data_IF_824193625286
#
_entry.id   IF_824193625286
#
_cell.length_a   1.000
_cell.length_b   1.000
_cell.length_c   1.000
_cell.angle_alpha   90.00
_cell.angle_beta   90.00
_cell.angle_gamma   90.00
#
_symmetry.space_group_name_H-M   'P 1'
#
loop_
_entity.id
_entity.type
_entity.pdbx_description
1 polymer ?
#
# COMPACT_ATOMS: atom_id res chain seq x y z
N UNK A 1 16.33 10.96 -5.44
CA UNK A 1 17.00 11.54 -4.73
C UNK A 1 18.63 11.96 -4.95
N UNK A 2 18.84 13.65 -4.80
CA UNK A 2 20.59 13.94 -5.62
C UNK A 2 21.17 13.21 -4.11
N UNK A 3 22.44 13.66 -4.47
CA UNK A 3 23.51 12.97 -3.18
C UNK A 3 23.36 13.95 -1.85
N UNK A 4 22.73 14.86 -1.89
CA UNK A 4 22.22 15.40 -0.66
C UNK A 4 20.97 15.35 -0.22
N UNK A 5 20.52 14.01 -1.10
CA UNK A 5 18.68 13.74 -0.64
C UNK A 5 17.93 14.95 -0.78
N UNK A 6 18.23 15.74 -1.90
CA UNK A 6 16.91 16.47 -2.27
C UNK A 6 16.15 15.55 -3.37
N UNK A 7 15.20 15.91 -3.37
CA UNK A 7 14.20 15.62 -4.13
C UNK A 7 14.30 16.24 -5.86
N UNK A 8 14.46 15.03 -6.88
CA UNK A 8 14.51 15.18 -8.18
C UNK A 8 13.10 15.61 -8.91
N UNK A 9 12.64 16.53 -8.58
CA UNK A 9 11.14 16.79 -8.91
C UNK A 9 10.75 16.75 -10.72
N UNK A 10 11.96 16.56 -11.71
CA UNK A 10 11.66 16.35 -12.82
C UNK A 10 12.37 14.72 -13.30
N UNK A 11 12.89 13.78 -12.56
CA UNK A 11 13.73 13.04 -12.92
C UNK A 11 12.41 11.67 -13.25
N UNK A 12 12.57 11.71 -14.43
CA UNK A 12 12.33 10.45 -15.31
C UNK A 12 10.71 10.68 -16.09
N UNK A 13 10.79 12.68 -16.01
CA UNK A 13 9.47 12.93 -16.68
C UNK A 13 8.84 12.64 -17.63
N UNK A 14 10.03 12.38 -18.94
CA UNK A 14 9.65 12.51 -20.45
C UNK A 14 9.43 10.44 -20.25
N UNK A 15 9.35 10.32 -19.38
CA UNK A 15 9.09 8.56 -19.61
C UNK A 15 7.80 7.85 -18.29
N UNK A 16 7.00 8.69 -18.22
CA UNK A 16 6.34 8.59 -17.14
C UNK A 16 5.40 7.76 -16.22
N UNK A 17 5.32 6.78 -17.10
CA UNK A 17 4.99 5.05 -17.18
C UNK A 17 6.14 4.09 -16.89
N UNK A 18 7.60 4.51 -16.99
CA UNK A 18 8.64 3.68 -16.78
C UNK A 18 8.13 2.53 -15.63
N UNK A 19 8.47 1.33 -16.64
CA UNK A 19 8.24 0.53 -15.53
C UNK A 19 8.73 0.09 -14.16
N UNK A 20 10.27 0.37 -13.81
CA UNK A 20 10.48 0.53 -12.35
C UNK A 20 11.05 1.74 -12.10
N UNK A 21 10.99 2.80 -12.29
CA UNK A 21 10.83 4.33 -12.45
C UNK A 21 10.05 4.95 -13.07
N UNK A 22 8.62 5.46 -12.34
CA UNK A 22 7.87 5.82 -13.17
C UNK A 22 8.11 7.67 -12.73
N UNK A 23 7.57 8.13 -13.17
CA UNK A 23 7.76 10.37 -12.77
C UNK A 23 6.63 10.00 -11.44
N UNK A 24 6.97 10.61 -10.86
CA UNK A 24 6.47 11.60 -9.69
C UNK A 24 6.13 10.47 -8.15
N UNK A 25 5.67 10.66 -7.36
CA UNK A 25 5.51 9.76 -6.32
C UNK A 25 4.47 8.45 -6.07
N UNK A 26 4.59 7.61 -5.38
CA UNK A 26 3.68 6.09 -5.86
C UNK A 26 2.80 6.54 -4.26
N UNK A 27 1.63 6.60 -4.32
CA UNK A 27 0.43 6.56 -3.23
C UNK A 27 0.50 5.23 -2.60
N UNK A 28 1.16 4.32 -3.27
CA UNK A 28 1.37 2.37 -2.62
C UNK A 28 2.50 2.58 -1.64
N UNK A 29 4.09 3.27 -2.33
CA UNK A 29 4.99 3.60 -1.27
C UNK A 29 4.27 4.55 0.38
N UNK A 30 3.69 5.58 0.01
CA UNK A 30 2.98 6.10 1.02
C UNK A 30 2.48 4.90 2.04
N UNK A 31 1.45 4.09 1.74
CA UNK A 31 0.92 3.29 2.07
C UNK A 31 1.91 2.26 2.55
N UNK A 32 2.92 1.54 2.45
CA UNK A 32 3.77 0.74 2.49
C UNK A 32 4.53 0.92 3.52
N UNK A 33 4.89 2.22 3.61
CA UNK A 33 6.23 3.20 4.75
C UNK A 33 4.91 3.20 6.07
N UNK A 34 4.20 4.12 5.62
CA UNK A 34 2.76 3.81 6.66
C UNK A 34 2.59 2.51 7.75
N UNK A 35 2.71 1.82 7.24
CA UNK A 35 2.45 0.31 7.84
C UNK A 35 3.90 -0.05 8.60
N UNK A 36 4.75 0.15 8.05
CA UNK A 36 6.31 -0.21 8.48
C UNK A 36 7.09 0.94 9.39
N UNK A 37 6.46 1.85 9.13
CA UNK A 37 6.87 2.78 10.56
C UNK A 37 6.21 2.48 12.05
N UNK A 38 4.65 1.78 11.60
CA UNK A 38 4.03 1.42 13.06
C UNK A 38 4.29 -0.10 13.59
N UNK A 39 5.21 -0.78 12.40
CA UNK A 39 5.74 -1.93 12.71
C UNK A 39 6.98 -1.77 13.42
N UNK A 40 7.59 -0.52 12.92
CA UNK A 40 8.84 -0.70 13.55
C UNK A 40 8.82 0.07 15.19
N UNK A 41 7.43 0.93 15.18
CA UNK A 41 6.91 1.68 16.49
C UNK A 41 6.80 0.31 17.69
N UNK A 42 5.94 -0.37 17.26
CA UNK A 42 5.85 -1.74 17.90
C UNK A 42 6.88 -2.75 18.14
N UNK A 43 8.12 -3.08 17.94
CA UNK A 43 9.24 -3.19 17.53
C UNK A 43 10.22 -3.32 18.61
N UNK A 44 10.11 -1.79 18.37
CA UNK A 44 11.02 -0.71 19.29
C UNK A 44 10.36 -0.85 21.08
N UNK A 45 9.35 -0.88 21.02
CA UNK A 45 8.47 -0.63 22.56
C UNK A 45 8.64 -1.73 23.05
N UNK A 46 8.39 -3.31 21.71
CA UNK A 46 8.71 -4.50 22.70
C UNK A 46 9.57 -5.11 22.96
N UNK A 47 11.13 -4.10 22.45
CA UNK A 47 12.62 -4.41 22.84
C UNK A 47 12.54 -3.66 24.17
N UNK A 48 11.65 -2.91 24.58
CA UNK A 48 12.08 -1.83 25.36
C UNK A 48 12.51 -0.81 25.14
N UNK A 49 12.97 -0.43 23.81
CA UNK A 49 13.10 1.04 23.37
C UNK A 49 12.51 2.39 23.52
N UNK A 50 12.54 3.31 23.44
CA UNK A 50 11.95 4.40 23.22
C UNK A 50 11.90 5.06 21.61
N UNK A 51 10.58 4.10 21.70
CA UNK A 51 9.92 4.75 20.28
C UNK A 51 10.09 6.06 19.92
N UNK A 52 10.05 7.08 18.82
CA UNK A 52 9.99 8.04 18.65
C UNK A 52 8.68 8.82 17.98
N UNK A 53 7.96 9.81 18.62
CA UNK A 53 6.75 9.89 18.33
C UNK A 53 6.20 10.21 16.88
N UNK A 54 7.40 10.64 16.37
CA UNK A 54 7.08 11.12 14.66
C UNK A 54 6.45 9.92 13.70
N UNK A 55 7.45 8.31 14.59
CA UNK A 55 7.02 6.96 13.66
C UNK A 55 5.58 6.70 13.54
N UNK A 56 4.71 6.83 14.30
CA UNK A 56 2.92 6.67 14.11
C UNK A 56 2.45 8.61 13.59
N UNK A 57 2.54 9.15 13.74
CA UNK A 57 2.19 11.02 13.32
C UNK A 57 2.38 10.64 11.70
N UNK A 58 3.95 10.32 11.45
CA UNK A 58 4.05 10.30 9.97
C UNK A 58 3.17 9.34 9.07
N UNK A 59 3.08 8.18 10.50
CA UNK A 59 2.22 6.68 9.56
C UNK A 59 0.79 7.58 8.94
N UNK A 60 0.16 8.15 10.04
CA UNK A 60 -0.72 8.89 9.94
C UNK A 60 -1.09 9.26 8.08
N UNK A 61 -0.15 10.36 8.51
CA UNK A 61 -0.20 11.91 7.57
C UNK A 61 0.51 10.93 6.28
N UNK A 62 1.18 9.62 6.03
CA UNK A 62 1.54 9.25 4.55
C UNK A 62 -0.06 8.71 4.24
N UNK A 63 -0.53 7.83 5.24
CA UNK A 63 -1.99 7.27 4.55
C UNK A 63 -2.84 8.51 3.98
N UNK A 64 -2.91 9.36 5.12
CA UNK A 64 -4.13 10.61 4.61
C UNK A 64 -3.88 11.10 3.62
N UNK A 65 -2.64 11.10 3.13
CA UNK A 65 -2.22 12.22 1.50
C UNK A 65 -2.06 11.26 0.88
N UNK A 66 -1.86 9.75 0.63
CA UNK A 66 -2.51 8.79 -0.42
C UNK A 66 -3.53 8.65 -0.46
N UNK A 67 -4.68 8.86 0.82
CA UNK A 67 -6.05 8.59 0.75
C UNK A 67 -6.36 9.85 -0.42
N UNK A 68 -5.92 11.37 0.29
CA UNK A 68 -6.97 12.04 -0.50
C UNK A 68 -6.51 12.28 -1.48
N UNK A 69 -5.31 12.51 -2.31
CA UNK A 69 -4.93 12.34 -3.26
C UNK A 69 -4.78 11.73 -4.17
N UNK A 70 -4.80 10.24 -4.30
CA UNK A 70 -4.43 9.53 -4.94
C UNK A 70 -6.27 8.45 -5.36
N UNK A 71 -7.19 8.64 -4.48
CA UNK A 71 -8.17 7.60 -4.09
C UNK A 71 -9.31 8.17 -5.36
N UNK A 72 -10.08 7.81 -6.44
CA UNK A 72 -11.07 8.36 -6.86
C UNK A 72 -10.72 9.89 -7.72
N UNK A 73 -9.83 10.16 -7.68
CA UNK A 73 -9.03 11.13 -8.30
C UNK A 73 -9.44 11.26 -9.75
N UNK A 74 -9.56 10.37 -10.60
CA UNK A 74 -9.63 10.62 -11.89
C UNK A 74 -11.24 10.35 -12.64
N UNK A 75 -12.05 10.24 -11.77
CA UNK A 75 -13.42 9.94 -11.78
C UNK A 75 -13.77 8.58 -11.87
N UNK A 76 -12.67 7.50 -11.51
CA UNK A 76 -13.10 6.14 -11.75
C UNK A 76 -12.59 5.97 -9.93
N UNK A 77 -12.89 4.71 -9.43
CA UNK A 77 -12.68 4.33 -8.26
C UNK A 77 -11.09 3.62 -8.30
N UNK A 78 -10.84 3.39 -6.83
CA UNK A 78 -9.17 2.82 -6.80
C UNK A 78 -8.35 3.83 -6.49
N UNK A 79 -7.06 3.48 -6.34
CA UNK A 79 -5.84 4.32 -6.30
C UNK A 79 -5.00 4.33 -7.62
N UNK A 80 -4.97 5.65 -8.15
CA UNK A 80 -3.89 5.98 -9.37
C UNK A 80 -2.64 5.82 -8.73
N UNK A 81 -1.81 5.24 -10.09
CA UNK A 81 -0.31 4.83 -9.36
C UNK A 81 0.30 5.19 -9.02
N UNK A 82 0.45 6.86 -9.87
CA UNK A 82 1.60 7.62 -9.52
C UNK A 82 0.97 9.69 -9.65
N UNK A 83 1.56 10.37 -9.09
CA UNK A 83 1.17 11.39 -8.68
C UNK A 83 2.35 12.30 -9.32
N UNK A 84 2.00 13.65 -9.73
CA UNK A 84 3.14 14.57 -9.65
C UNK A 84 3.40 15.46 -8.28
N UNK A 85 4.49 16.36 -7.96
CA UNK A 85 4.75 16.97 -7.27
C UNK A 85 3.64 18.04 -6.86
N UNK A 86 2.83 18.26 -7.66
CA UNK A 86 1.42 19.20 -7.20
C UNK A 86 0.26 18.10 -7.06
N UNK A 87 0.68 16.75 -6.72
CA UNK A 87 -0.60 15.52 -6.35
C UNK A 87 -1.77 15.61 -7.57
N UNK A 88 -1.26 15.59 -8.70
CA UNK A 88 -2.21 15.45 -9.73
C UNK A 88 -1.84 14.36 -10.47
N UNK A 89 -3.10 13.42 -10.74
CA UNK A 89 -2.87 12.04 -11.76
C UNK A 89 -1.75 11.66 -12.27
N UNK A 90 -1.03 11.36 -12.71
CA UNK A 90 0.05 10.72 -13.93
C UNK A 90 0.28 9.44 -14.68
N UNK A 91 -0.08 8.55 -13.89
CA UNK A 91 -0.46 7.16 -14.29
C UNK A 91 -1.68 6.41 -13.88
N UNK A 92 -2.70 6.49 -14.93
CA UNK A 92 -3.81 5.81 -14.20
C UNK A 92 -3.72 5.35 -13.82
N UNK A 93 -3.20 3.88 -13.91
CA UNK A 93 -3.44 2.96 -13.87
C UNK A 93 -3.70 2.46 -12.46
N UNK A 94 -4.24 1.47 -11.94
CA UNK A 94 -4.66 0.57 -10.95
C UNK A 94 -3.73 -0.80 -11.11
N UNK A 95 -2.93 -0.67 -10.00
CA UNK A 95 -1.50 -1.75 -9.33
C UNK A 95 -2.50 -2.36 -8.22
N UNK A 96 -2.41 -3.88 -8.07
CA UNK A 96 -2.74 -4.72 -7.17
C UNK A 96 -2.03 -4.18 -5.62
N UNK A 97 -0.99 -4.38 -5.95
CA UNK A 97 0.01 -3.99 -4.61
C UNK A 97 -0.14 -2.60 -3.91
N UNK A 98 -0.33 -1.59 -5.04
CA UNK A 98 -1.06 -0.46 -3.91
C UNK A 98 -2.28 -0.55 -3.12
N UNK A 99 -2.98 -1.63 -3.49
CA UNK A 99 -4.42 -1.62 -2.97
C UNK A 99 -3.89 -2.78 -1.60
N UNK A 100 -3.43 -3.36 -2.14
CA UNK A 100 -3.09 -4.34 -0.98
C UNK A 100 -2.42 -3.61 0.24
N UNK A 101 -1.04 -2.61 -0.31
CA UNK A 101 -0.23 -2.04 0.91
C UNK A 101 -1.80 -1.05 1.64
N UNK A 102 -2.71 -0.16 0.96
CA UNK A 102 -3.39 0.47 1.26
C UNK A 102 -4.68 -0.32 2.86
N UNK A 103 -4.68 -1.66 2.41
CA UNK A 103 -5.30 -2.68 3.31
C UNK A 103 -4.60 -2.78 4.38
N UNK A 104 -3.26 -3.23 4.40
CA UNK A 104 -2.22 -3.80 5.15
C UNK A 104 -1.88 -1.97 6.10
N UNK A 105 -2.22 -1.18 5.80
CA UNK A 105 -1.78 -0.08 6.40
C UNK A 105 -3.01 0.81 7.00
N UNK A 106 -4.07 0.11 6.04
CA UNK A 106 -5.25 0.76 6.57
C UNK A 106 -5.56 0.18 8.55
N UNK A 107 -5.05 -1.48 8.34
CA UNK A 107 -5.20 -2.08 9.55
C UNK A 107 -4.25 -2.47 10.55
N UNK A 108 -3.13 -2.16 10.02
CA UNK A 108 -1.54 -1.16 10.71
C UNK A 108 -2.26 -0.64 11.99
N UNK A 109 -2.78 0.95 10.97
CA UNK A 109 -3.44 1.78 11.61
C UNK A 109 -4.66 2.03 12.93
N UNK A 110 -5.61 1.26 11.95
CA UNK A 110 -6.88 0.81 12.91
C UNK A 110 -6.29 -0.29 14.02
N UNK A 111 -5.51 -0.83 14.32
CA UNK A 111 -4.83 -1.64 15.50
C UNK A 111 -3.75 -1.02 15.94
N UNK A 112 -3.30 0.48 15.84
CA UNK A 112 -2.58 1.32 16.72
C UNK A 112 -3.15 2.64 17.43
N UNK A 113 -4.09 3.34 16.68
CA UNK A 113 -5.19 4.24 16.83
C UNK A 113 -6.41 3.62 17.39
N UNK A 114 -6.99 2.39 17.20
CA UNK A 114 -8.40 2.31 17.33
C UNK A 114 -9.08 3.12 16.97
N UNK A 115 -8.76 4.23 15.75
CA UNK A 115 -10.18 5.17 15.03
C UNK A 115 -10.90 4.31 14.01
N UNK A 116 -12.32 4.71 13.99
CA UNK A 116 -13.27 3.72 13.31
C UNK A 116 -12.89 4.17 11.85
N UNK A 117 -12.21 5.17 11.08
CA UNK A 117 -12.00 5.56 9.76
C UNK A 117 -10.60 4.63 8.93
N UNK A 118 -10.18 4.32 9.83
CA UNK A 118 -9.14 3.25 9.65
C UNK A 118 -10.05 2.29 9.14
N UNK A 119 -10.67 1.29 10.11
CA UNK A 119 -12.17 0.64 9.53
C UNK A 119 -12.31 0.62 8.45
N UNK A 120 -12.98 1.20 7.93
CA UNK A 120 -13.74 2.32 6.83
C UNK A 120 -12.83 1.75 5.87
N UNK A 121 -11.54 2.48 5.74
CA UNK A 121 -10.26 2.43 4.65
C UNK A 121 -10.37 0.82 4.52
N UNK A 122 -10.38 -0.15 5.41
CA UNK A 122 -9.82 -1.36 5.27
C UNK A 122 -10.98 -1.89 4.38
N UNK A 123 -12.25 -1.31 4.68
CA UNK A 123 -13.10 -2.04 4.16
C UNK A 123 -13.71 -1.64 2.61
N UNK A 124 -13.42 -0.44 2.34
CA UNK A 124 -13.56 0.26 1.36
C UNK A 124 -12.18 -0.38 0.09
N UNK A 125 -10.46 -0.55 0.83
CA UNK A 125 -10.01 -1.05 -0.15
C UNK A 125 -9.98 -2.45 -0.22
N UNK A 126 -10.88 -3.65 0.26
CA UNK A 126 -11.11 -4.76 0.30
C UNK A 126 -12.68 -4.70 -0.55
N UNK A 127 -13.17 -4.07 -0.64
CA UNK A 127 -14.43 -3.77 -1.00
C UNK A 127 -13.97 -3.77 -3.04
N UNK A 128 -13.07 -2.50 -2.94
CA UNK A 128 -12.66 -2.44 -4.03
C UNK A 128 -11.56 -3.77 -4.78
N UNK A 129 -10.61 -4.46 -4.23
CA UNK A 129 -10.02 -5.29 -4.53
C UNK A 129 -11.37 -6.82 -4.98
N UNK A 130 -12.22 -7.31 -4.28
CA UNK A 130 -12.57 -8.17 -4.62
C UNK A 130 -14.26 -8.10 -5.58
N UNK A 131 -13.85 -6.84 -6.64
CA UNK A 131 -14.92 -6.37 -7.26
C UNK A 131 -13.33 -5.87 -8.19
N UNK A 132 -12.85 -6.06 -8.82
CA UNK A 132 -11.69 -5.66 -9.43
C UNK A 132 -10.64 -6.23 -9.71
N UNK A 133 -9.52 -6.60 -8.82
CA UNK A 133 -8.68 -7.26 -8.71
C UNK A 133 -8.70 -8.70 -8.92
N UNK A 134 -9.72 -9.11 -7.97
CA UNK A 134 -10.04 -10.84 -8.02
C UNK A 134 -10.29 -11.37 -9.35
N UNK A 135 -9.82 -12.36 -10.18
CA UNK A 135 -10.05 -13.00 -10.93
C UNK A 135 -10.66 -14.22 -10.77
N UNK A 136 -11.93 -14.07 -10.76
CA UNK A 136 -12.88 -15.55 -10.88
C UNK A 136 -13.07 -16.64 -11.24
N UNK A 137 -12.49 -16.18 -12.63
CA UNK A 137 -12.39 -17.56 -13.40
C UNK A 137 -11.06 -17.97 -13.59
N UNK A 138 -10.00 -17.07 -13.55
CA UNK A 138 -8.03 -17.98 -13.69
C UNK A 138 -8.06 -17.65 -12.46
N UNK A 139 -8.25 -17.30 -11.03
CA UNK A 139 -8.12 -17.65 -9.62
C UNK A 139 -6.88 -16.24 -9.97
N UNK A 140 -6.81 -16.17 -8.43
CA UNK A 140 -5.35 -15.34 -7.92
C UNK A 140 -6.16 -13.63 -8.54
N UNK A 141 -4.90 -12.71 -8.40
CA UNK A 141 -5.56 -10.91 -8.68
C UNK A 141 -5.09 -11.37 -10.06
N UNK A 142 -5.51 -9.83 -10.75
CA UNK A 142 -5.18 -8.89 -11.82
C UNK A 142 -3.68 -7.91 -11.04
N UNK A 143 -2.84 -8.46 -12.02
CA UNK A 143 -2.15 -7.44 -11.69
C UNK A 143 -1.94 -5.91 -12.02
N UNK A 144 -2.95 -5.20 -12.96
CA UNK A 144 -2.92 -4.47 -13.23
C UNK A 144 -4.58 -4.06 -13.85
N UNK A 145 -4.89 -2.54 -13.24
CA UNK A 145 -6.22 -2.57 -13.70
C UNK A 145 -5.87 -1.29 -14.83
N UNK A 146 -6.98 -1.14 -16.30
CA UNK A 146 -6.66 0.17 -16.53
C UNK A 146 -7.48 1.50 -15.79
N UNK A 147 -7.26 2.53 -16.22
CA UNK A 147 -8.28 3.78 -15.78
C UNK A 147 -9.75 3.64 -15.53
N UNK A 148 -10.45 2.64 -16.47
CA UNK A 148 -11.83 2.13 -16.10
C UNK A 148 -11.71 0.52 -15.51
N UNK A 149 -10.92 0.71 -14.64
CA UNK A 149 -10.79 -0.86 -13.81
C UNK A 149 -11.01 -1.66 -14.43
N UNK A 150 -10.73 -1.93 -15.73
CA UNK A 150 -11.18 -3.33 -16.22
C UNK A 150 -9.55 -3.86 -16.42
N UNK A 151 -9.42 -5.43 -16.24
CA UNK A 151 -8.16 -5.49 -16.33
C UNK A 151 -7.21 -5.47 -17.60
N UNK A 152 -5.80 -4.89 -17.40
CA UNK A 152 -4.61 -4.46 -18.13
C UNK A 152 -3.78 -5.18 -17.88
N UNK A 153 -2.23 -5.26 -18.93
CA UNK A 153 -1.24 -5.60 -18.63
C UNK A 153 -0.09 -4.93 -19.45
N UNK A 154 -0.37 -2.78 -19.59
CA UNK A 154 1.16 -2.32 -20.38
C UNK A 154 1.48 -1.98 -19.40
N UNK A 155 1.90 -1.69 -17.97
CA UNK A 155 2.54 -1.63 -17.08
C UNK A 155 3.22 -3.07 -16.66
N UNK A 156 2.44 -3.86 -16.36
CA UNK A 156 2.94 -5.26 -15.61
C UNK A 156 1.99 -5.88 -15.95
N UNK A 157 1.96 -6.98 -17.30
CA UNK A 157 1.60 -7.78 -17.77
C UNK A 157 1.46 -9.26 -16.86
N UNK A 158 0.23 -9.89 -16.99
CA UNK A 158 0.19 -11.00 -16.38
C UNK A 158 -0.37 -11.34 -14.94
N UNK A 159 -0.17 -12.04 -14.55
CA UNK A 159 -0.39 -12.58 -12.84
C UNK A 159 0.33 -11.98 -11.91
N UNK A 160 0.03 -11.29 -10.97
CA UNK A 160 1.28 -10.96 -9.47
C UNK A 160 1.90 -11.67 -9.41
N UNK A 161 2.95 -11.61 -8.62
CA UNK A 161 3.30 -12.59 -7.25
C UNK A 161 2.61 -12.58 -6.29
N UNK A 162 2.34 -13.39 -5.54
CA UNK A 162 1.90 -13.71 -3.80
C UNK A 162 2.12 -12.62 -2.78
N UNK A 163 3.84 -11.99 -3.00
CA UNK A 163 4.10 -11.04 -2.01
C UNK A 163 2.76 -10.01 -1.25
N UNK A 164 2.22 -9.27 -2.24
CA UNK A 164 1.75 -7.95 -1.54
C UNK A 164 0.57 -8.32 -1.37
N UNK A 165 -0.21 -9.75 -2.04
CA UNK A 165 -1.62 -10.00 -1.50
C UNK A 165 -1.77 -10.61 -0.50
N UNK A 166 -0.60 -11.88 0.03
CA UNK A 166 -0.38 -12.81 0.86
C UNK A 166 -0.12 -11.96 2.01
N UNK A 167 0.56 -10.97 2.28
CA UNK A 167 0.77 -9.93 3.66
C UNK A 167 -0.78 -9.37 3.78
N UNK A 168 -1.50 -8.61 2.83
CA UNK A 168 -2.04 -7.73 2.74
C UNK A 168 -3.57 -9.13 3.93
N UNK A 169 -3.59 -10.15 2.91
CA UNK A 169 -4.51 -11.54 4.13
C UNK A 169 -4.25 -11.61 5.38
N UNK A 170 -2.76 -11.20 5.72
CA UNK A 170 -1.91 -12.19 7.03
C UNK A 170 -2.22 -11.48 8.22
N UNK A 171 -1.38 -9.42 7.85
CA UNK A 171 -0.97 -8.89 8.41
C UNK A 171 -2.22 -8.26 9.50
N UNK A 172 -3.37 -8.03 8.71
CA UNK A 172 -4.88 -7.81 10.09
C UNK A 172 -5.33 -8.54 10.43
N UNK A 173 -4.61 -9.93 10.64
CA UNK A 173 -4.90 -10.63 11.86
C UNK A 173 -4.19 -11.19 12.60
N UNK A 174 -2.41 -10.24 13.00
CA UNK A 174 -1.60 -10.38 13.31
C UNK A 174 -1.22 -9.30 14.24
N UNK A 175 -0.76 -9.28 15.45
CA UNK A 175 -0.02 -8.22 15.93
C UNK A 175 1.05 -7.61 14.93
N UNK A 176 1.63 -6.08 15.71
CA UNK A 176 2.04 -5.28 14.47
C UNK A 176 3.68 -5.50 15.40
N UNK A 177 3.95 -6.63 16.18
CA UNK A 177 5.81 -7.00 16.47
C UNK A 177 5.13 -8.10 17.52
N UNK A 178 5.93 -9.16 17.03
CA UNK A 178 7.47 -9.50 16.45
C UNK A 178 6.95 -9.48 14.83
N UNK A 179 8.16 -9.43 14.07
CA UNK A 179 7.95 -9.19 12.86
C UNK A 179 6.67 -10.55 11.99
N UNK A 180 6.50 -10.44 10.70
CA UNK A 180 5.38 -11.93 10.03
C UNK A 180 5.81 -12.65 10.27
N UNK A 181 7.18 -13.25 10.04
CA UNK A 181 7.78 -14.24 10.22
C UNK A 181 7.55 -15.23 11.58
N UNK A 182 8.25 -14.17 12.52
CA UNK A 182 8.32 -14.70 13.65
C UNK A 182 6.77 -14.74 14.61
N UNK A 183 5.70 -14.26 13.93
CA UNK A 183 4.29 -14.26 14.48
C UNK A 183 4.05 -15.69 13.60
N UNK A 184 4.02 -15.94 12.33
CA UNK A 184 3.97 -17.13 12.19
C UNK A 184 4.89 -18.26 12.41
N UNK A 185 5.90 -18.47 12.79
CA UNK A 185 7.02 -19.28 13.49
C UNK A 185 6.04 -19.88 14.78
N UNK A 186 5.70 -18.97 15.84
CA UNK A 186 5.06 -18.86 17.38
C UNK A 186 3.84 -19.75 16.98
N UNK A 187 2.79 -19.32 16.13
CA UNK A 187 1.59 -19.33 16.18
C UNK A 187 1.14 -21.29 15.66
N UNK A 188 0.69 -21.86 16.85
CA UNK A 188 -0.01 -23.74 16.20
C UNK A 188 -0.40 -23.85 14.79
N UNK A 189 -0.02 -22.98 13.55
CA UNK A 189 -0.85 -22.93 12.41
C UNK A 189 0.29 -23.48 11.68
N UNK A 190 1.47 -24.16 11.98
CA UNK A 190 2.38 -24.97 11.40
C UNK A 190 2.78 -26.29 11.56
N UNK A 191 1.77 -26.73 12.80
CA UNK A 191 1.22 -28.54 12.92
C UNK A 191 0.52 -28.83 12.43
N UNK A 192 -0.40 -28.54 11.83
CA UNK A 192 -1.25 -29.50 10.77
C UNK A 192 -1.15 -29.95 9.61
#
# INVERSE_FOLDING_TARGET
FDAHWQPLPDYNREHPADHFRPYGTTPGHAMEWARLLLHLEASLQRAGLLAPQWLPDSACRLFDAACQHAWNVDGAAGFVYTLDWANRPVVHARLHWVHAEACAAAAALLQRTGEAQYEQWYRNCWGFIANHFIDPVAGSWHHELDARNRPAGTLWPGKPDLYHAYQALLLPGLPLAPSLASNLASSSYVTR
#
